data_IF_358980340285
#
_entry.id   IF_358980340285
#
_cell.length_a   1.000
_cell.length_b   1.000
_cell.length_c   1.000
_cell.angle_alpha   90.00
_cell.angle_beta   90.00
_cell.angle_gamma   90.00
#
_symmetry.space_group_name_H-M   'P 1'
#
loop_
_entity.id
_entity.type
_entity.pdbx_description
1 polymer ?
#
# COMPACT_ATOMS: atom_id res chain seq x y z
N UNK A 1 -14.34 5.60 -6.95
CA UNK A 1 -15.01 4.69 -6.89
C UNK A 1 -14.88 3.82 -7.54
N UNK A 2 -14.53 4.09 -8.99
CA UNK A 2 -13.61 2.56 -9.92
C UNK A 2 -12.15 1.78 -9.03
N UNK A 3 -11.40 2.64 -8.48
CA UNK A 3 -10.57 2.12 -7.77
C UNK A 3 -11.21 0.61 -6.97
N UNK A 4 -11.83 1.40 -5.98
CA UNK A 4 -12.74 0.41 -5.01
C UNK A 4 -13.57 -0.67 -5.32
N UNK A 5 -14.11 -0.58 -6.63
CA UNK A 5 -14.53 -1.87 -7.66
C UNK A 5 -13.44 -2.54 -8.21
N UNK A 6 -12.15 -1.81 -8.35
CA UNK A 6 -11.30 -2.68 -8.74
C UNK A 6 -10.71 -4.07 -7.72
N UNK A 7 -10.52 -3.24 -6.83
CA UNK A 7 -9.86 -4.15 -5.98
C UNK A 7 -10.58 -5.25 -5.49
N UNK A 8 -12.43 -5.12 -5.14
CA UNK A 8 -13.10 -5.46 -4.53
C UNK A 8 -13.29 -6.81 -6.03
N UNK A 9 -13.57 -6.95 -6.95
CA UNK A 9 -13.81 -7.65 -7.70
C UNK A 9 -12.85 -8.38 -8.45
N UNK A 10 -11.71 -7.65 -8.22
CA UNK A 10 -10.01 -8.45 -7.99
C UNK A 10 -10.09 -9.69 -6.93
N UNK A 11 -10.99 -9.45 -5.72
CA UNK A 11 -11.10 -10.26 -4.82
C UNK A 11 -9.46 -9.85 -3.74
N UNK A 12 -9.23 -9.06 -3.72
CA UNK A 12 -7.98 -8.01 -3.25
C UNK A 12 -8.03 -7.86 -2.03
N UNK A 13 -9.57 -7.05 -1.88
CA UNK A 13 -9.54 -6.51 -0.64
C UNK A 13 -11.33 -6.91 -0.59
N UNK A 14 -11.70 -7.47 0.65
CA UNK A 14 -12.96 -7.71 1.07
C UNK A 14 -13.41 -6.69 1.80
N UNK A 15 -15.20 -6.42 1.64
CA UNK A 15 -15.80 -5.56 2.19
C UNK A 15 -15.71 -6.11 3.88
N UNK A 16 -15.66 -4.80 4.98
CA UNK A 16 -15.95 -5.75 6.31
C UNK A 16 -17.35 -6.55 6.32
N UNK A 17 -18.42 -5.90 5.68
CA UNK A 17 -19.73 -6.87 5.84
C UNK A 17 -20.18 -6.90 4.72
N UNK A 18 -21.27 -7.66 4.33
CA UNK A 18 -21.69 -7.67 3.38
C UNK A 18 -22.37 -6.69 2.90
N UNK A 19 -21.92 -6.29 1.69
CA UNK A 19 -21.66 -4.85 1.14
C UNK A 19 -21.50 -3.65 1.51
N UNK A 20 -20.49 -4.17 2.30
CA UNK A 20 -19.84 -2.15 3.40
C UNK A 20 -18.39 -2.89 2.79
N UNK A 21 -17.60 -2.04 2.26
CA UNK A 21 -16.12 -1.73 2.00
C UNK A 21 -15.89 -0.83 3.13
N UNK A 22 -16.34 -0.25 3.71
CA UNK A 22 -15.84 0.93 4.21
C UNK A 22 -14.40 1.90 3.75
N UNK A 23 -14.55 2.83 2.86
CA UNK A 23 -13.09 3.11 2.42
C UNK A 23 -12.53 4.23 3.13
N UNK A 24 -13.51 4.88 4.01
CA UNK A 24 -12.51 5.69 5.14
C UNK A 24 -12.05 4.96 6.30
N UNK A 25 -12.02 3.56 6.83
CA UNK A 25 -11.64 2.62 7.19
C UNK A 25 -9.72 2.81 7.18
N UNK A 26 -9.09 3.16 8.10
CA UNK A 26 -7.40 2.70 7.89
C UNK A 26 -7.09 1.04 7.64
N UNK A 27 -6.46 1.03 7.22
CA UNK A 27 -5.38 -0.39 7.09
C UNK A 27 -4.36 -0.51 7.59
N UNK A 28 -4.25 -1.57 7.92
CA UNK A 28 -3.43 -2.21 9.12
C UNK A 28 -2.10 -2.77 8.34
N UNK A 29 -0.93 -2.95 8.78
CA UNK A 29 -0.18 -3.71 8.13
C UNK A 29 0.04 -5.49 7.44
N UNK A 30 -0.71 -6.36 8.33
CA UNK A 30 -1.38 -7.26 7.75
C UNK A 30 -1.88 -6.95 6.66
N UNK A 31 -3.41 -6.42 6.86
CA UNK A 31 -3.75 -6.60 5.71
C UNK A 31 -3.29 -6.17 4.28
N UNK A 32 -2.19 -5.21 4.76
CA UNK A 32 -1.54 -5.03 2.94
C UNK A 32 -0.51 -5.86 2.37
N UNK A 33 -0.11 -6.85 3.63
CA UNK A 33 0.75 -8.02 3.25
C UNK A 33 -0.30 -8.80 2.70
N UNK A 34 -1.71 -9.16 2.90
CA UNK A 34 -2.39 -10.38 2.08
C UNK A 34 -2.98 -10.02 1.05
N UNK A 35 -3.19 -8.36 0.83
CA UNK A 35 -3.54 -8.01 -0.62
C UNK A 35 -2.29 -8.14 -1.43
N UNK A 36 -0.87 -7.74 -0.97
CA UNK A 36 0.06 -8.16 -2.04
C UNK A 36 0.24 -9.77 -1.90
N UNK A 37 0.20 -10.46 -1.06
CA UNK A 37 0.08 -11.92 -1.66
C UNK A 37 -0.94 -12.88 -2.16
N UNK A 38 -2.04 -12.19 -2.02
CA UNK A 38 -3.36 -12.18 -3.51
C UNK A 38 -2.67 -12.07 -4.68
N UNK A 39 -2.68 -10.77 -4.83
CA UNK A 39 -1.71 -10.19 -6.33
C UNK A 39 -0.46 -11.26 -5.99
N UNK A 40 0.21 -12.19 -5.97
CA UNK A 40 1.11 -12.86 -6.16
C UNK A 40 0.69 -14.19 -6.50
N UNK A 41 -0.65 -14.71 -6.43
CA UNK A 41 -1.21 -15.94 -6.38
C UNK A 41 -1.56 -16.42 -4.81
N UNK A 42 -1.59 -16.09 -3.93
CA UNK A 42 -1.05 -16.84 -2.76
C UNK A 42 -2.46 -17.04 -2.04
N UNK A 43 -3.17 -18.11 -1.78
CA UNK A 43 -4.27 -18.14 -1.11
C UNK A 43 -4.44 -17.54 0.68
N UNK A 44 -4.85 -16.51 0.74
CA UNK A 44 -5.16 -16.07 2.58
C UNK A 44 -6.56 -15.79 2.56
N UNK A 45 -7.19 -16.49 3.78
CA UNK A 45 -8.19 -16.75 3.83
C UNK A 45 -8.48 -17.81 5.51
N UNK A 46 -9.10 -17.50 6.25
CA UNK A 46 -9.74 -18.53 7.12
C UNK A 46 -8.70 -17.41 8.10
N UNK A 47 -9.62 -18.21 9.48
CA UNK A 47 -8.43 -17.75 10.71
C UNK A 47 -7.23 -17.37 10.69
N UNK A 48 -6.35 -18.04 9.88
CA UNK A 48 -4.88 -18.10 10.41
C UNK A 48 -4.58 -17.09 8.78
N UNK A 49 -5.43 -16.43 8.54
CA UNK A 49 -4.66 -15.27 7.17
C UNK A 49 -3.91 -14.20 7.67
N UNK A 50 -3.64 -13.96 9.35
CA UNK A 50 -1.95 -13.11 9.14
C UNK A 50 -1.18 -13.51 9.25
N UNK A 51 -1.27 -14.58 9.44
CA UNK A 51 0.21 -15.91 10.02
C UNK A 51 1.05 -15.94 8.51
N UNK A 52 -0.50 -16.17 7.62
CA UNK A 52 -0.08 -16.69 6.28
C UNK A 52 0.51 -15.57 5.41
N UNK A 53 -0.15 -14.48 5.92
CA UNK A 53 0.51 -12.93 5.01
C UNK A 53 1.72 -12.95 5.97
N UNK A 54 2.02 -13.06 6.67
CA UNK A 54 3.30 -12.42 7.28
C UNK A 54 4.12 -13.11 6.70
N UNK A 55 3.98 -14.66 6.66
CA UNK A 55 4.97 -15.68 6.18
C UNK A 55 5.55 -15.36 4.69
N UNK A 56 4.32 -14.93 4.07
CA UNK A 56 4.64 -14.39 2.81
C UNK A 56 5.43 -13.34 2.51
N UNK A 57 4.92 -12.35 3.21
CA UNK A 57 5.65 -11.31 3.44
C UNK A 57 7.26 -10.87 3.54
N UNK A 58 7.68 -12.24 4.77
CA UNK A 58 8.97 -12.18 5.06
C UNK A 58 9.54 -12.77 4.15
N UNK A 59 9.12 -14.06 3.85
CA UNK A 59 10.18 -14.29 2.47
C UNK A 59 9.91 -13.63 1.09
N UNK A 60 9.30 -12.39 0.94
CA UNK A 60 9.03 -11.93 -0.43
C UNK A 60 10.10 -10.43 0.23
N UNK A 61 10.87 -10.29 1.11
CA UNK A 61 10.98 -9.08 1.75
C UNK A 61 10.61 -8.19 1.50
N UNK A 62 9.19 -8.05 1.87
CA UNK A 62 7.88 -7.16 1.79
C UNK A 62 8.41 -6.16 2.79
N UNK A 63 8.49 -7.15 4.28
CA UNK A 63 7.99 -6.93 5.54
C UNK A 63 9.11 -7.41 6.40
N UNK A 64 8.93 -6.95 7.74
CA UNK A 64 9.66 -7.58 8.69
C UNK A 64 8.61 -8.44 9.54
N UNK A 65 7.56 -8.41 9.35
CA UNK A 65 6.33 -9.39 9.85
C UNK A 65 5.80 -8.69 11.50
N UNK A 66 6.84 -7.69 11.46
CA UNK A 66 6.40 -6.79 12.84
C UNK A 66 4.84 -5.89 12.59
N UNK A 67 4.22 -5.66 14.09
CA UNK A 67 3.10 -4.87 14.15
C UNK A 67 1.67 -5.51 13.03
N UNK A 68 1.33 -6.56 12.71
CA UNK A 68 0.43 -6.95 12.16
C UNK A 68 -0.73 -5.66 12.50
N UNK A 69 -1.12 -5.71 12.89
CA UNK A 69 -2.47 -4.75 13.57
C UNK A 69 -1.76 -3.28 13.81
N UNK A 70 -0.66 -2.76 13.47
CA UNK A 70 -0.43 -1.41 13.12
C UNK A 70 -1.12 -0.95 12.18
N UNK A 71 -1.28 0.35 12.17
CA UNK A 71 -1.86 0.92 11.02
C UNK A 71 -0.82 1.51 10.10
N UNK A 72 -1.07 1.17 8.53
CA UNK A 72 -0.12 1.44 8.30
C UNK A 72 0.11 3.10 7.18
N UNK A 73 1.26 3.69 7.20
CA UNK A 73 1.07 5.03 6.76
C UNK A 73 1.65 4.80 5.26
N UNK A 74 1.29 6.03 4.67
CA UNK A 74 1.10 6.41 2.69
C UNK A 74 2.18 5.87 2.47
N UNK A 75 3.65 6.02 3.58
CA UNK A 75 5.05 5.99 3.02
C UNK A 75 5.27 4.82 3.39
N UNK A 76 4.62 3.71 3.85
CA UNK A 76 4.68 2.33 4.49
C UNK A 76 4.40 1.57 3.38
N UNK A 77 2.77 2.20 3.26
CA UNK A 77 2.15 0.98 2.18
C UNK A 77 3.31 1.23 0.61
N UNK A 78 3.80 2.64 0.19
CA UNK A 78 4.41 2.76 -0.69
C UNK A 78 5.63 2.11 -0.68
N UNK A 79 6.00 2.03 0.50
CA UNK A 79 7.67 0.78 0.12
C UNK A 79 7.28 -0.20 0.17
N UNK A 80 6.35 -0.76 0.69
CA UNK A 80 5.88 -2.02 0.58
C UNK A 80 5.84 -2.68 -0.73
N UNK A 81 4.62 -1.67 -1.53
CA UNK A 81 4.79 -1.97 -3.11
C UNK A 81 6.14 -2.06 -4.01
N UNK A 82 7.20 -0.85 -3.79
CA UNK A 82 8.48 -0.72 -4.11
C UNK A 82 9.03 -1.74 -3.82
N UNK A 83 9.12 -2.38 -2.63
CA UNK A 83 9.74 -3.91 -2.41
C UNK A 83 9.42 -4.83 -3.17
N UNK A 84 8.16 -5.06 -3.17
CA UNK A 84 7.30 -6.09 -4.47
C UNK A 84 7.66 -5.95 -5.92
N UNK A 85 7.80 -4.57 -5.90
CA UNK A 85 8.06 -4.61 -7.33
C UNK A 85 9.47 -4.83 -7.25
N UNK A 86 10.60 -5.34 -6.61
CA UNK A 86 11.85 -5.06 -6.85
C UNK A 86 12.60 -4.38 -6.63
N UNK A 87 12.22 -3.44 -5.78
CA UNK A 87 13.13 -2.48 -5.44
C UNK A 87 13.79 -1.32 -6.40
N UNK A 88 12.47 -0.84 -7.35
CA UNK A 88 13.49 0.05 -8.70
C UNK A 88 14.22 1.60 -8.39
N UNK A 89 15.00 1.49 -8.97
CA UNK A 89 15.87 2.46 -8.53
C UNK A 89 14.95 3.92 -9.07
N UNK A 90 14.94 5.19 -8.24
CA UNK A 90 14.21 6.42 -8.88
C UNK A 90 14.91 7.53 -7.94
N UNK A 91 15.29 8.24 -8.77
CA UNK A 91 15.69 9.60 -7.97
C UNK A 91 15.05 10.78 -8.70
N UNK A 92 13.82 10.70 -8.70
CA UNK A 92 12.56 11.57 -9.69
C UNK A 92 12.21 12.72 -8.07
N UNK A 93 12.39 13.83 -8.62
CA UNK A 93 12.05 15.16 -7.40
C UNK A 93 10.84 15.18 -6.97
N UNK A 94 11.12 14.87 -5.56
CA UNK A 94 9.66 15.26 -4.69
C UNK A 94 9.42 16.73 -4.14
N UNK A 95 10.29 17.80 -4.84
CA UNK A 95 10.34 19.21 -4.64
C UNK A 95 9.31 20.01 -4.72
N UNK A 96 8.37 19.56 -5.55
CA UNK A 96 6.79 20.59 -5.69
C UNK A 96 6.39 20.01 -4.40
N UNK A 97 6.35 19.20 -3.72
CA UNK A 97 5.73 18.62 -2.44
C UNK A 97 6.22 19.77 -0.90
N UNK A 98 5.80 20.18 -0.55
CA UNK A 98 6.31 21.28 0.97
C UNK A 98 6.58 20.19 1.85
N UNK A 99 5.91 19.36 2.25
CA UNK A 99 6.17 18.31 3.03
C UNK A 99 7.34 17.13 2.37
N UNK A 100 7.72 16.91 1.45
CA UNK A 100 8.76 16.54 1.07
C UNK A 100 9.83 15.60 2.36
N UNK A 101 10.43 17.23 3.08
CA UNK A 101 11.43 16.61 4.07
C UNK A 101 10.74 15.80 5.25
N UNK A 102 8.65 15.72 5.28
CA UNK A 102 8.43 14.48 6.59
C UNK A 102 8.78 13.26 5.77
N UNK A 103 8.98 13.04 4.49
CA UNK A 103 9.71 11.60 4.34
C UNK A 103 10.82 10.90 5.04
N UNK A 104 10.47 9.54 5.25
CA UNK A 104 11.56 8.99 5.96
C UNK A 104 12.40 9.03 5.71
N UNK A 105 14.19 8.74 5.64
CA UNK A 105 14.88 8.19 5.02
C UNK A 105 14.86 6.70 4.08
N UNK A 106 14.50 6.13 5.08
CA UNK A 106 13.72 4.68 4.58
C UNK A 106 13.02 4.37 3.03
N UNK A 107 11.91 5.26 3.10
CA UNK A 107 11.27 5.44 2.06
C UNK A 107 11.23 6.72 1.66
N UNK A 108 12.63 7.21 1.41
CA UNK A 108 12.75 8.46 -0.07
C UNK A 108 12.69 8.01 -1.10
N UNK A 109 12.60 6.24 -1.42
CA UNK A 109 13.67 5.90 -2.56
C UNK A 109 12.35 5.44 -3.25
N UNK A 110 11.57 4.73 -2.47
CA UNK A 110 9.73 4.24 -2.64
C UNK A 110 8.99 5.40 -3.40
N UNK A 111 9.10 6.49 -1.83
CA UNK A 111 8.05 7.60 -2.72
C UNK A 111 8.62 8.35 -3.62
N UNK A 112 9.86 8.35 -4.21
CA UNK A 112 9.95 9.11 -5.30
C UNK A 112 9.56 8.25 -6.46
N UNK A 113 9.86 6.56 -6.05
CA UNK A 113 9.34 6.08 -7.19
C UNK A 113 8.03 5.54 -7.93
N UNK A 114 7.37 6.56 -6.38
CA UNK A 114 5.86 5.88 -6.33
C UNK A 114 4.80 7.09 -7.36
N UNK A 115 5.64 8.39 -6.99
CA UNK A 115 5.28 9.56 -7.21
C UNK A 115 5.49 9.69 -9.03
N UNK A 116 6.64 8.88 -9.38
CA UNK A 116 6.94 9.32 -10.83
C UNK A 116 6.41 8.00 -11.67
N UNK A 117 6.17 6.75 -10.97
CA UNK A 117 4.77 6.34 -12.07
C UNK A 117 3.53 6.32 -11.46
N UNK A 118 3.26 7.16 -11.10
CA UNK A 118 1.81 7.85 -10.58
C UNK A 118 1.19 7.37 -9.56
N UNK A 119 1.28 5.99 -9.12
CA UNK A 119 0.82 5.29 -8.10
C UNK A 119 0.25 6.56 -7.00
N UNK A 120 1.37 7.51 -6.38
CA UNK A 120 0.99 8.16 -5.67
C UNK A 120 0.83 9.86 -6.05
N UNK A 121 0.01 10.28 -6.13
CA UNK A 121 -0.37 11.69 -6.88
C UNK A 121 -0.51 12.86 -5.74
N UNK A 122 -0.30 12.73 -4.64
CA UNK A 122 -0.26 13.79 -3.35
C UNK A 122 -1.29 14.04 -2.82
N UNK A 123 -1.96 14.16 -1.72
CA UNK A 123 -3.36 14.31 -0.69
C UNK A 123 -3.85 15.56 -1.51
N UNK A 124 -3.00 17.02 -1.95
CA UNK A 124 -2.76 17.63 -2.55
C UNK A 124 -2.38 17.72 -3.64
N UNK A 125 -2.39 18.99 -4.80
CA UNK A 125 -1.42 19.19 -5.79
C UNK A 125 0.32 19.20 -5.14
N UNK A 126 0.24 19.71 -3.42
CA UNK A 126 0.87 20.37 -3.03
C UNK A 126 1.63 19.55 -1.81
N UNK A 127 0.61 18.55 -1.72
CA UNK A 127 1.22 17.35 -0.08
C UNK A 127 0.90 16.29 -0.69
N UNK A 128 2.00 15.49 0.33
CA UNK A 128 1.92 13.70 0.03
C UNK A 128 1.07 13.03 1.31
N UNK A 129 1.51 13.85 2.28
CA UNK A 129 0.99 13.64 3.87
C UNK A 129 1.78 12.14 4.33
N UNK A 130 3.09 11.48 3.80
CA UNK A 130 3.65 10.47 4.14
C UNK A 130 3.63 9.65 5.44
N UNK A 131 3.39 10.69 6.42
CA UNK A 131 3.31 9.79 7.97
C UNK A 131 1.74 9.84 8.05
N UNK A 132 0.61 10.10 7.44
CA UNK A 132 -0.60 9.74 7.63
C UNK A 132 -0.96 8.39 7.41
N UNK A 133 -2.03 7.98 8.03
CA UNK A 133 -2.48 6.88 7.90
C UNK A 133 -3.25 6.42 6.67
N UNK A 134 -2.79 5.41 5.88
CA UNK A 134 -3.92 5.04 4.91
C UNK A 134 -4.88 4.54 4.82
N UNK A 135 -6.13 4.80 4.24
CA UNK A 135 -7.55 4.73 3.95
C UNK A 135 -7.16 3.46 3.11
N UNK A 136 -8.58 3.19 3.24
CA UNK A 136 -9.07 1.06 2.31
C UNK A 136 -9.42 1.98 0.96
N UNK A 137 -9.94 3.45 0.82
CA UNK A 137 -10.00 4.10 -0.34
C UNK A 137 -8.75 4.32 -1.23
N UNK A 138 -7.55 5.22 -0.75
CA UNK A 138 -6.34 5.58 -0.77
C UNK A 138 -5.92 4.22 -1.18
N UNK A 139 -5.80 2.73 -0.55
CA UNK A 139 -5.27 1.89 -0.74
C UNK A 139 -5.22 1.24 -2.28
N UNK A 140 -6.46 1.29 -2.25
CA UNK A 140 -7.59 0.72 -3.51
C UNK A 140 -6.75 1.70 -4.94
N UNK A 141 -6.63 2.65 -4.16
CA UNK A 141 -6.38 3.81 -5.91
C UNK A 141 -5.25 3.57 -6.18
N UNK A 142 -4.13 3.29 -4.91
CA UNK A 142 -2.75 2.96 -5.38
C UNK A 142 -2.33 1.74 -5.58
N UNK A 143 -2.99 0.79 -5.64
CA UNK A 143 -2.96 -0.61 -6.03
C UNK A 143 -3.50 -0.71 -7.58
N UNK A 144 -4.71 -0.10 -7.99
CA UNK A 144 -5.08 0.05 -9.36
C UNK A 144 -3.98 0.48 -10.32
N UNK A 145 -3.33 1.46 -9.83
CA UNK A 145 -2.64 2.21 -10.48
C UNK A 145 -1.31 1.30 -10.41
N UNK A 146 -0.77 1.03 -9.74
CA UNK A 146 0.15 -0.17 -9.48
C UNK A 146 0.08 -1.01 -10.94
N UNK A 147 -0.81 -1.97 -10.84
CA UNK A 147 -1.48 -2.87 -11.63
C UNK A 147 -1.55 -2.45 -12.89
N UNK A 148 -1.68 -1.06 -13.03
CA UNK A 148 -1.58 -0.69 -14.59
C UNK A 148 -0.11 0.09 -15.32
N UNK A 149 0.69 -0.41 -13.96
CA UNK A 149 2.02 -0.03 -14.91
C UNK A 149 2.82 -1.02 -15.76
#
# INVERSE_FOLDING_TARGET
>A
YSAVKYVYEKGLMDGVDVGVFEPNANMTRAMVWAILARIDGETVTGANWIDTARAWAMAEGVSDGTDPNGLVTREQFATMLWRYAGEPASSYSLAKFTDNASVSDWASTAMSWAVEKGIITGVTDSTLVPKGTATRAQCAAMLMRFAEL
#
